data_IF_358273043643
#
_entry.id   IF_358273043643
#
_cell.length_a   1.000
_cell.length_b   1.000
_cell.length_c   1.000
_cell.angle_alpha   90.00
_cell.angle_beta   90.00
_cell.angle_gamma   90.00
#
_symmetry.space_group_name_H-M   'P 1'
#
loop_
_entity.id
_entity.type
_entity.pdbx_description
1 polymer ?
#
# COMPACT_ATOMS: atom_id res chain seq x y z
N UNK A 1 41.56 -9.38 4.10
CA UNK A 1 40.43 -8.92 4.17
C UNK A 1 39.77 -8.33 5.96
N UNK A 2 39.81 -7.22 6.11
CA UNK A 2 39.06 -6.92 7.41
C UNK A 2 37.62 -7.12 7.72
N UNK A 3 37.51 -8.23 8.22
CA UNK A 3 35.96 -8.31 8.34
C UNK A 3 34.95 -7.39 8.69
N UNK A 4 34.03 -7.01 8.09
CA UNK A 4 32.92 -5.62 8.64
C UNK A 4 32.57 -5.97 9.56
N UNK A 5 32.35 -5.39 10.97
CA UNK A 5 31.78 -5.58 11.80
C UNK A 5 29.84 -5.70 11.43
N UNK A 6 29.18 -4.64 10.85
CA UNK A 6 28.06 -4.89 10.45
C UNK A 6 28.32 -6.05 9.78
N UNK A 7 28.51 -6.25 8.32
CA UNK A 7 28.41 -7.85 7.84
C UNK A 7 28.13 -8.74 8.82
N UNK A 8 29.26 -9.08 9.75
CA UNK A 8 29.07 -10.32 10.30
C UNK A 8 27.94 -10.12 11.51
N UNK A 9 27.40 -9.00 11.91
CA UNK A 9 26.49 -8.96 12.71
C UNK A 9 25.09 -9.39 12.02
N UNK A 10 25.29 -8.69 10.69
CA UNK A 10 23.92 -9.59 9.96
C UNK A 10 23.69 -10.89 9.16
N UNK A 11 24.98 -11.38 9.30
CA UNK A 11 25.35 -12.80 8.99
C UNK A 11 25.06 -13.72 10.13
N UNK A 12 25.49 -13.33 11.59
CA UNK A 12 24.57 -13.86 13.13
C UNK A 12 23.36 -13.53 12.56
N UNK A 13 22.86 -12.66 12.20
CA UNK A 13 20.79 -12.51 12.33
C UNK A 13 20.76 -13.41 11.52
N UNK A 14 20.72 -13.44 10.29
CA UNK A 14 20.81 -14.37 9.25
C UNK A 14 20.70 -16.03 9.75
N UNK A 15 22.12 -16.21 10.37
CA UNK A 15 21.94 -18.01 10.69
C UNK A 15 21.14 -17.85 12.13
N UNK A 16 21.04 -16.85 13.10
CA UNK A 16 19.77 -16.86 13.80
C UNK A 16 18.46 -17.25 13.32
N UNK A 17 18.32 -16.31 12.40
CA UNK A 17 16.56 -16.70 11.72
C UNK A 17 16.38 -18.02 10.98
N UNK A 18 17.52 -18.21 10.30
CA UNK A 18 17.69 -19.21 9.46
C UNK A 18 18.13 -20.77 10.27
N UNK A 19 18.56 -20.65 11.50
CA UNK A 19 18.20 -21.60 12.26
C UNK A 19 17.11 -22.20 13.12
N UNK A 20 15.86 -21.18 13.00
CA UNK A 20 14.49 -21.12 13.48
C UNK A 20 13.54 -21.43 12.74
N UNK A 21 13.51 -20.99 11.46
CA UNK A 21 12.61 -20.67 10.61
C UNK A 21 12.93 -21.00 9.15
N UNK A 22 12.47 -21.86 8.82
CA UNK A 22 12.53 -22.27 6.54
C UNK A 22 11.72 -20.77 6.33
N UNK A 23 12.45 -20.44 5.41
CA UNK A 23 12.50 -19.51 4.97
C UNK A 23 12.01 -19.42 3.37
N UNK A 24 11.05 -18.91 2.95
CA UNK A 24 10.61 -19.24 1.26
C UNK A 24 11.69 -19.15 0.15
N UNK A 25 12.38 -17.82 0.34
CA UNK A 25 13.98 -17.83 -0.34
C UNK A 25 14.68 -17.35 0.11
N UNK A 26 16.35 -17.40 -0.26
CA UNK A 26 16.96 -16.10 -0.12
C UNK A 26 16.63 -15.43 0.48
N UNK A 27 15.92 -14.83 -0.62
CA UNK A 27 16.09 -13.05 -0.18
C UNK A 27 14.62 -12.82 0.15
N UNK A 28 13.82 -13.47 0.70
CA UNK A 28 13.34 -13.58 1.10
C UNK A 28 13.78 -13.11 2.71
N UNK A 29 14.62 -14.02 3.21
CA UNK A 29 15.54 -14.27 4.26
C UNK A 29 16.24 -12.69 4.62
N UNK A 30 17.40 -12.39 3.41
CA UNK A 30 17.48 -11.34 3.20
C UNK A 30 16.93 -9.68 3.39
N UNK A 31 15.67 -9.75 3.19
CA UNK A 31 14.96 -8.80 2.95
C UNK A 31 14.19 -8.99 4.99
N UNK A 32 13.95 -10.01 5.39
CA UNK A 32 13.88 -10.07 7.01
C UNK A 32 15.05 -9.57 7.58
N UNK A 33 16.09 -10.12 7.16
CA UNK A 33 17.38 -9.92 8.49
C UNK A 33 17.72 -8.29 8.30
N UNK A 34 17.34 -7.99 6.75
CA UNK A 34 17.68 -6.14 7.03
C UNK A 34 16.69 -5.42 7.27
N UNK A 35 15.19 -6.09 6.88
CA UNK A 35 13.89 -4.88 7.86
C UNK A 35 14.29 -5.52 9.08
N UNK A 36 14.76 -6.64 10.01
CA UNK A 36 14.80 -6.21 11.40
C UNK A 36 16.13 -5.29 11.85
N UNK A 37 17.08 -5.56 11.02
CA UNK A 37 18.22 -4.61 11.22
C UNK A 37 17.89 -2.97 11.19
N UNK A 38 17.03 -2.54 10.08
CA UNK A 38 16.76 -1.21 9.91
C UNK A 38 15.49 -0.53 11.25
N UNK A 39 14.49 -1.70 12.02
CA UNK A 39 14.23 -1.15 12.90
C UNK A 39 15.11 -0.63 13.78
N UNK A 40 16.03 -0.75 14.12
CA UNK A 40 17.21 -0.52 15.03
C UNK A 40 17.77 0.86 15.31
N UNK A 41 17.09 1.22 13.65
CA UNK A 41 17.66 2.98 13.40
C UNK A 41 16.25 3.66 13.12
N UNK A 42 15.06 3.11 13.18
CA UNK A 42 14.30 4.17 12.92
C UNK A 42 14.24 6.02 12.82
N UNK A 43 14.58 6.44 13.60
CA UNK A 43 14.89 7.99 13.53
C UNK A 43 15.33 8.38 12.65
N UNK A 44 16.42 7.46 11.89
CA UNK A 44 17.36 7.88 10.73
C UNK A 44 16.12 7.83 9.42
N UNK A 45 15.16 7.63 9.24
CA UNK A 45 14.53 6.92 8.34
C UNK A 45 13.28 7.99 7.81
N UNK A 46 12.87 8.12 6.22
CA UNK A 46 11.67 9.06 6.36
C UNK A 46 10.92 8.16 6.39
N UNK A 47 10.95 6.91 5.56
CA UNK A 47 10.02 6.01 5.42
C UNK A 47 10.00 4.94 6.59
N UNK A 48 8.81 4.18 7.12
CA UNK A 48 8.88 2.95 7.92
C UNK A 48 8.28 1.93 7.25
N UNK A 49 9.12 0.94 6.43
CA UNK A 49 8.69 -0.53 5.68
C UNK A 49 7.85 -1.33 6.70
N UNK A 50 6.72 -1.24 6.44
CA UNK A 50 5.73 -2.62 6.73
C UNK A 50 6.48 -3.85 6.03
N UNK A 51 5.95 -4.98 7.14
CA UNK A 51 6.81 -6.35 6.88
C UNK A 51 5.34 -7.30 7.01
N UNK A 52 5.14 -7.61 5.38
CA UNK A 52 3.76 -8.56 5.48
C UNK A 52 4.08 -10.33 5.85
N UNK A 53 3.80 -10.62 6.60
CA UNK A 53 4.22 -12.51 6.82
C UNK A 53 3.30 -13.15 6.38
N UNK A 54 3.00 -13.32 4.89
CA UNK A 54 1.53 -13.98 4.47
C UNK A 54 1.44 -15.47 4.28
N UNK A 55 0.40 -16.24 4.60
CA UNK A 55 0.57 -17.78 4.11
C UNK A 55 -0.67 -18.20 3.42
N UNK A 56 -0.93 -18.91 2.51
CA UNK A 56 -2.44 -19.80 1.79
C UNK A 56 -3.37 -20.28 3.32
N UNK A 57 -2.44 -20.73 4.00
CA UNK A 57 -3.32 -21.64 5.24
C UNK A 57 -2.09 -21.85 6.86
N UNK A 58 -2.85 -22.19 7.71
CA UNK A 58 -2.36 -22.39 9.07
C UNK A 58 -0.68 -23.46 8.65
N UNK A 59 -0.51 -23.22 9.82
CA UNK A 59 1.19 -23.90 9.94
C UNK A 59 2.17 -23.79 9.25
N UNK A 60 2.35 -22.76 8.18
CA UNK A 60 3.23 -22.24 7.55
C UNK A 60 4.78 -21.87 7.91
N UNK A 61 4.62 -21.64 9.68
CA UNK A 61 5.55 -21.05 10.06
C UNK A 61 5.70 -19.33 10.40
N UNK A 62 4.50 -19.03 9.86
CA UNK A 62 4.31 -17.47 10.24
C UNK A 62 4.34 -16.77 11.61
N UNK A 63 3.99 -17.27 12.61
CA UNK A 63 4.23 -17.05 13.88
C UNK A 63 5.50 -17.51 14.69
N UNK A 64 6.05 -18.34 13.89
CA UNK A 64 7.75 -18.73 14.43
C UNK A 64 8.73 -17.04 13.90
N UNK A 65 8.33 -16.89 12.29
CA UNK A 65 8.67 -15.61 11.80
C UNK A 65 8.75 -14.46 12.93
N UNK A 66 7.74 -14.22 13.40
CA UNK A 66 6.86 -12.95 14.07
C UNK A 66 7.69 -13.57 15.49
N UNK A 67 7.66 -14.79 16.33
CA UNK A 67 8.75 -15.15 17.41
C UNK A 67 9.86 -14.27 17.13
N UNK A 68 10.55 -15.07 16.09
CA UNK A 68 12.20 -14.65 15.99
C UNK A 68 12.60 -12.45 15.91
N UNK A 69 11.42 -12.18 14.60
CA UNK A 69 11.65 -10.76 14.44
C UNK A 69 11.29 -9.79 16.20
N UNK A 70 9.58 -10.38 16.85
CA UNK A 70 9.60 -10.10 18.05
C UNK A 70 11.04 -10.06 19.08
N UNK A 71 11.79 -11.02 18.73
CA UNK A 71 13.23 -11.18 20.02
C UNK A 71 14.06 -10.18 19.08
N UNK A 72 14.13 -10.38 18.08
CA UNK A 72 15.75 -9.24 17.01
C UNK A 72 15.01 -8.21 17.17
N UNK A 73 13.87 -7.58 17.12
CA UNK A 73 13.78 -6.11 16.46
C UNK A 73 13.92 -4.80 17.65
N UNK A 74 14.08 -3.45 17.27
CA UNK A 74 13.90 -2.86 18.20
C UNK A 74 12.56 -2.45 19.22
N UNK A 75 12.49 -2.54 20.20
CA UNK A 75 11.40 -2.33 21.34
C UNK A 75 10.12 -2.53 20.61
N UNK A 76 9.65 -3.59 20.71
CA UNK A 76 8.94 -4.47 20.29
C UNK A 76 7.22 -4.25 21.23
N UNK A 77 6.37 -3.93 20.19
CA UNK A 77 4.72 -3.84 20.78
C UNK A 77 4.49 -4.74 19.98
N UNK A 78 4.07 -5.89 20.85
CA UNK A 78 3.05 -6.77 20.41
C UNK A 78 1.78 -6.72 20.43
N UNK A 79 0.81 -6.97 20.25
CA UNK A 79 -0.82 -6.28 20.26
C UNK A 79 -1.49 -7.60 19.30
N UNK A 80 -1.97 -8.37 20.37
CA UNK A 80 -3.15 -9.62 19.77
C UNK A 80 -4.92 -8.92 19.41
N UNK A 81 -4.68 -7.71 20.20
CA UNK A 81 -6.39 -6.87 20.67
C UNK A 81 -6.11 -5.96 20.90
N UNK A 82 -4.81 -5.01 20.65
CA UNK A 82 -4.82 -3.30 21.30
C UNK A 82 -5.87 -2.71 20.65
N UNK A 83 -6.64 -2.15 21.35
CA UNK A 83 -7.62 -0.35 20.57
C UNK A 83 -6.39 0.18 19.88
N UNK A 84 -6.88 0.86 18.83
CA UNK A 84 -6.26 1.81 17.91
C UNK A 84 -5.99 2.68 18.64
N UNK A 85 -6.55 3.82 19.81
CA UNK A 85 -5.99 3.99 21.04
C UNK A 85 -5.14 4.11 21.61
N UNK A 86 -5.13 2.44 22.17
CA UNK A 86 -3.56 2.23 22.91
C UNK A 86 -2.08 2.46 21.91
N UNK A 87 -2.28 1.67 20.70
CA UNK A 87 -1.49 1.71 19.82
C UNK A 87 -0.85 3.19 19.47
N UNK A 88 -1.85 4.37 19.14
CA UNK A 88 -1.42 5.42 19.04
C UNK A 88 -0.84 6.35 19.73
N UNK A 89 -0.89 5.77 21.12
CA UNK A 89 -0.47 6.40 22.18
C UNK A 89 0.87 5.99 23.29
N UNK A 90 1.41 4.57 22.30
CA UNK A 90 2.22 4.05 22.53
C UNK A 90 3.76 4.15 21.40
N UNK A 91 2.98 5.08 20.47
CA UNK A 91 4.23 5.45 19.19
C UNK A 91 4.85 6.63 19.85
N UNK A 92 6.32 6.48 20.26
CA UNK A 92 7.13 7.81 20.23
C UNK A 92 7.78 8.61 19.23
N UNK A 93 8.37 9.52 19.61
CA UNK A 93 9.53 9.77 18.87
C UNK A 93 10.77 9.02 18.49
N UNK A 94 11.13 7.86 19.28
CA UNK A 94 11.74 6.34 18.98
C UNK A 94 11.27 5.55 19.08
N UNK A 95 9.85 5.18 17.96
CA UNK A 95 9.07 4.46 17.83
C UNK A 95 9.20 2.92 18.06
N UNK A 96 8.33 2.29 18.61
CA UNK A 96 8.67 0.92 19.12
C UNK A 96 8.05 0.05 17.60
N UNK A 97 8.34 -1.20 17.46
CA UNK A 97 8.39 -1.84 16.36
C UNK A 97 6.91 -2.59 16.51
N UNK A 98 6.07 -2.34 15.51
CA UNK A 98 4.37 -2.94 16.27
C UNK A 98 4.53 -4.05 15.77
N UNK A 99 3.62 -4.88 16.23
CA UNK A 99 4.00 -6.43 15.86
C UNK A 99 2.26 -6.92 16.00
N UNK A 100 1.70 -7.50 14.96
CA UNK A 100 -0.08 -7.47 14.70
C UNK A 100 0.49 -9.17 14.23
N UNK A 101 -0.20 -10.34 15.11
CA UNK A 101 -0.31 -11.11 14.52
C UNK A 101 -1.97 -11.98 14.61
N UNK A 102 -2.24 -12.78 14.08
CA UNK A 102 -3.45 -12.69 13.27
C UNK A 102 -4.41 -11.51 12.59
N UNK A 103 -3.75 -11.12 11.39
CA UNK A 103 -4.10 -9.72 10.88
C UNK A 103 -4.58 -9.90 10.23
N UNK A 104 -5.47 -11.43 9.83
CA UNK A 104 -6.59 -11.55 8.59
C UNK A 104 -7.72 -11.54 9.69
N UNK A 105 -7.61 -11.60 10.95
CA UNK A 105 -8.64 -11.41 11.76
C UNK A 105 -9.39 -9.93 11.83
N UNK A 106 -8.38 -8.89 10.98
CA UNK A 106 -8.52 -7.76 11.02
C UNK A 106 -9.03 -6.90 9.73
N UNK A 107 -8.24 -7.54 8.83
CA UNK A 107 -8.12 -7.15 7.24
C UNK A 107 -8.61 -8.60 6.47
N UNK A 108 -8.99 -9.31 6.78
CA UNK A 108 -9.28 -10.70 6.15
C UNK A 108 -10.78 -10.25 5.78
N UNK A 109 -11.66 -11.09 4.30
CA UNK A 109 -12.66 -10.71 3.92
C UNK A 109 -14.10 -10.95 4.66
N UNK A 110 -13.46 -11.32 5.86
CA UNK A 110 -14.89 -11.60 6.89
C UNK A 110 -14.82 -10.41 8.05
N UNK A 111 -13.93 -9.68 8.18
CA UNK A 111 -13.52 -8.60 9.36
C UNK A 111 -14.20 -7.49 8.92
N UNK A 112 -14.58 -7.28 10.16
CA UNK A 112 -15.86 -5.98 9.93
C UNK A 112 -14.69 -4.47 9.06
N UNK A 113 -15.29 -3.66 9.19
CA UNK A 113 -14.70 -2.04 8.89
C UNK A 113 -13.39 -1.41 10.16
N UNK A 114 -12.37 -1.97 9.90
CA UNK A 114 -10.97 -1.55 10.44
C UNK A 114 -10.37 -0.02 10.38
N UNK A 115 -10.97 0.52 9.49
CA UNK A 115 -10.41 1.52 8.76
C UNK A 115 -9.23 2.79 9.40
N UNK A 116 -9.55 2.82 11.04
CA UNK A 116 -8.59 2.94 12.25
C UNK A 116 -7.81 2.75 12.07
N UNK A 117 -7.58 1.49 11.91
CA UNK A 117 -5.80 0.95 12.06
C UNK A 117 -5.47 1.06 10.68
N UNK A 118 -6.33 0.48 10.00
CA UNK A 118 -5.44 0.54 7.95
C UNK A 118 -4.94 2.29 8.12
N UNK A 119 -6.12 3.16 8.50
CA UNK A 119 -5.14 4.44 8.27
C UNK A 119 -3.98 4.75 8.99
N UNK A 120 -3.63 4.30 10.39
CA UNK A 120 -2.55 4.52 11.38
C UNK A 120 -0.99 3.63 10.70
N UNK A 121 -1.58 2.50 9.92
CA UNK A 121 -0.35 1.64 9.21
C UNK A 121 0.19 2.51 8.05
N UNK A 122 -1.27 2.95 6.96
CA UNK A 122 -1.03 3.53 6.47
C UNK A 122 -0.08 5.01 6.18
N UNK A 123 -0.83 5.61 7.13
CA UNK A 123 -0.11 6.85 7.28
C UNK A 123 1.46 6.65 8.39
N UNK A 124 1.18 6.15 9.02
CA UNK A 124 3.04 5.93 9.59
C UNK A 124 4.02 5.30 9.09
N UNK A 125 3.27 5.11 7.47
CA UNK A 125 4.60 4.66 6.76
C UNK A 125 6.04 5.84 6.34
N UNK A 126 5.00 6.98 6.48
CA UNK A 126 5.65 8.33 5.69
C UNK A 126 5.68 9.22 6.89
N UNK A 127 7.01 9.17 6.99
CA UNK A 127 7.38 10.34 8.35
C UNK A 127 6.58 11.77 8.08
N UNK A 128 6.15 12.32 9.11
CA UNK A 128 5.56 13.99 9.06
C UNK A 128 3.80 13.88 8.94
N UNK A 129 3.06 12.29 9.06
CA UNK A 129 1.95 12.18 8.72
C UNK A 129 0.68 12.05 10.15
N UNK A 130 1.20 12.62 11.02
CA UNK A 130 0.32 11.75 12.17
C UNK A 130 -1.31 12.39 12.03
N UNK A 131 -2.24 11.08 12.99
CA UNK A 131 -3.53 11.50 13.17
C UNK A 131 -3.99 12.97 13.80
N UNK A 132 -4.69 13.41 13.02
CA UNK A 132 -5.42 14.35 14.11
C UNK A 132 -6.88 13.97 14.70
N UNK A 133 -6.80 13.77 16.17
CA UNK A 133 -8.14 13.70 16.72
C UNK A 133 -8.79 14.67 17.42
N UNK A 134 -10.11 15.04 17.61
CA UNK A 134 -10.73 16.09 18.00
C UNK A 134 -10.88 14.63 19.80
N UNK A 135 -10.24 15.58 20.99
CA UNK A 135 -10.76 15.14 22.51
C UNK A 135 -11.69 16.00 22.78
N UNK A 136 -13.14 15.47 23.13
CA UNK A 136 -13.85 16.13 23.19
C UNK A 136 -14.08 16.30 25.02
N UNK A 137 -13.44 15.64 25.42
CA UNK A 137 -13.18 15.99 26.88
C UNK A 137 -12.28 17.40 27.28
N UNK A 138 -11.16 17.92 26.22
CA UNK A 138 -10.63 18.78 26.85
C UNK A 138 -10.65 19.58 25.25
N UNK A 139 -11.65 19.68 24.81
CA UNK A 139 -12.26 20.17 23.58
C UNK A 139 -10.91 20.95 22.81
N UNK A 140 -10.02 19.96 22.60
CA UNK A 140 -9.00 20.41 21.74
C UNK A 140 -8.69 19.44 20.85
N UNK A 141 -8.08 19.84 19.32
CA UNK A 141 -6.88 18.51 18.58
C UNK A 141 -6.09 18.42 19.36
N UNK A 142 -5.55 17.12 19.20
CA UNK A 142 -5.09 16.49 19.39
C UNK A 142 -4.05 15.70 18.13
N UNK A 143 -2.58 15.95 18.35
CA UNK A 143 -2.09 15.25 17.28
C UNK A 143 -1.00 14.42 17.46
N UNK A 144 -1.56 12.92 17.02
CA UNK A 144 -0.64 11.54 17.15
C UNK A 144 0.22 11.23 16.39
N UNK A 145 1.32 10.64 17.24
CA UNK A 145 2.46 10.24 16.18
C UNK A 145 1.97 8.91 15.55
N UNK A 146 2.35 8.72 14.16
CA UNK A 146 1.72 7.52 13.61
C UNK A 146 3.06 6.94 12.84
N UNK A 147 4.52 7.71 13.19
CA UNK A 147 5.20 6.73 12.63
C UNK A 147 6.17 5.99 13.26
N UNK A 148 5.83 4.01 12.50
CA UNK A 148 6.52 3.28 13.28
C UNK A 148 6.34 2.26 11.90
N UNK A 149 7.54 1.47 12.07
CA UNK A 149 7.52 0.10 11.00
C UNK A 149 6.61 -1.04 11.97
N UNK A 150 6.16 -1.86 11.40
CA UNK A 150 4.94 -2.96 11.29
C UNK A 150 5.37 -4.32 10.77
N UNK A 151 5.38 -5.15 11.57
CA UNK A 151 4.80 -6.66 11.32
C UNK A 151 3.62 -7.11 11.31
N UNK A 152 3.12 -7.66 10.21
CA UNK A 152 1.69 -7.99 9.90
C UNK A 152 1.80 -9.73 9.46
N UNK A 153 1.39 -10.57 10.42
CA UNK A 153 1.75 -11.75 9.86
C UNK A 153 0.15 -12.21 9.97
N UNK A 154 -0.66 -12.92 8.72
CA UNK A 154 -2.30 -13.50 8.51
C UNK A 154 -2.19 -14.50 7.93
N UNK A 155 -3.29 -15.14 7.34
CA UNK A 155 -3.59 -15.49 6.05
C UNK A 155 -4.23 -14.88 4.72
N UNK A 156 -4.08 -15.20 4.02
CA UNK A 156 -4.06 -14.70 2.50
C UNK A 156 -4.37 -13.12 2.51
N UNK A 157 -4.27 -12.33 1.49
CA UNK A 157 -3.76 -11.09 1.13
C UNK A 157 -3.77 -10.55 2.39
N UNK A 158 -3.75 -9.33 2.58
CA UNK A 158 -3.70 -7.85 3.27
C UNK A 158 -3.89 -7.07 2.38
N UNK A 159 -4.61 -5.45 2.73
CA UNK A 159 -5.29 -4.78 1.96
C UNK A 159 -4.20 -3.97 0.80
N UNK A 160 -4.07 -3.61 -0.49
CA UNK A 160 -3.60 -3.62 -0.85
C UNK A 160 -2.26 -2.15 -0.97
N UNK A 161 -3.38 -1.71 0.08
CA UNK A 161 -3.10 0.07 0.46
C UNK A 161 -1.51 -0.72 1.11
N UNK A 162 -1.40 -1.68 2.20
CA UNK A 162 -0.57 -1.99 3.43
C UNK A 162 0.40 -2.66 2.20
N UNK A 163 0.21 -3.59 1.58
CA UNK A 163 0.49 -4.45 0.65
C UNK A 163 2.06 -3.22 -0.17
N UNK A 164 1.67 -2.66 -1.06
CA UNK A 164 2.33 -1.46 -1.42
C UNK A 164 3.20 -0.91 -0.44
N UNK A 165 3.26 -0.88 0.70
CA UNK A 165 4.35 -0.14 1.68
C UNK A 165 4.94 -1.01 2.57
N UNK A 166 5.12 -2.39 1.63
CA UNK A 166 5.52 -3.45 2.90
C UNK A 166 6.09 -4.48 1.87
N UNK A 167 7.29 -4.85 2.54
CA UNK A 167 8.26 -6.31 1.87
C UNK A 167 7.21 -7.49 2.33
N UNK A 168 6.63 -7.83 1.39
CA UNK A 168 6.14 -9.21 1.65
C UNK A 168 6.42 -9.98 1.72
N UNK A 169 6.26 -11.11 2.52
CA UNK A 169 6.87 -12.64 2.30
C UNK A 169 5.99 -13.81 2.53
N UNK A 170 5.86 -14.49 1.36
CA UNK A 170 5.14 -15.79 0.84
C UNK A 170 5.63 -16.86 1.37
N UNK A 171 5.23 -17.15 2.87
CA UNK A 171 5.18 -18.51 3.65
C UNK A 171 4.63 -19.43 3.17
N UNK A 172 5.38 -20.90 2.82
CA UNK A 172 4.89 -22.17 2.51
C UNK A 172 5.38 -22.56 3.72
N UNK A 173 4.24 -24.64 3.58
CA UNK A 173 4.28 -24.97 4.63
C UNK A 173 5.64 -25.96 4.32
N UNK A 174 6.27 -26.31 5.31
CA UNK A 174 7.56 -26.71 4.99
C UNK A 174 7.76 -28.45 4.89
N UNK A 175 8.26 -28.66 3.67
CA UNK A 175 8.71 -29.63 2.94
C UNK A 175 9.26 -31.12 3.76
N UNK A 176 8.62 -32.04 3.16
CA UNK A 176 9.76 -33.86 4.04
C UNK A 176 11.13 -33.30 3.70
N UNK A 177 12.09 -33.00 5.06
CA UNK A 177 13.71 -33.04 4.86
C UNK A 177 13.50 -31.81 5.41
N UNK A 178 12.70 -30.47 4.76
CA UNK A 178 13.10 -29.30 5.53
C UNK A 178 13.50 -29.41 7.19
N UNK A 179 14.32 -28.82 8.20
CA UNK A 179 14.85 -29.07 9.35
C UNK A 179 14.59 -27.80 10.21
N UNK A 180 14.30 -27.69 11.01
CA UNK A 180 14.48 -25.98 12.10
C UNK A 180 14.46 -27.01 13.44
N UNK A 181 15.74 -25.72 13.94
CA UNK A 181 15.91 -25.86 14.90
C UNK A 181 14.68 -26.12 16.08
N UNK A 182 13.90 -26.72 17.03
CA UNK A 182 12.59 -25.94 17.66
C UNK A 182 13.30 -24.86 18.73
N UNK A 183 12.44 -23.61 18.10
CA UNK A 183 12.55 -22.79 19.07
C UNK A 183 11.91 -23.01 20.72
N UNK A 184 12.44 -22.42 21.94
CA UNK A 184 11.35 -22.82 23.26
C UNK A 184 12.17 -21.07 23.41
N UNK A 185 11.41 -20.16 23.71
CA UNK A 185 11.87 -18.41 24.20
C UNK A 185 12.52 -18.42 25.58
N UNK A 186 11.98 -19.49 26.46
CA UNK A 186 13.03 -19.36 27.85
C UNK A 186 14.57 -19.60 27.61
N UNK A 187 14.79 -20.55 26.36
CA UNK A 187 16.39 -20.65 26.36
C UNK A 187 17.40 -19.75 25.12
N UNK A 188 15.94 -19.76 24.26
CA UNK A 188 16.68 -19.22 22.66
C UNK A 188 16.50 -17.66 22.70
N UNK A 189 15.61 -16.95 23.32
CA UNK A 189 14.67 -15.55 23.51
C UNK A 189 16.10 -14.50 24.20
N UNK A 190 16.83 -14.45 25.19
CA UNK A 190 17.75 -13.90 25.64
C UNK A 190 18.70 -13.44 24.67
N UNK A 191 19.48 -14.86 24.13
CA UNK A 191 20.65 -14.92 22.82
C UNK A 191 20.41 -13.89 22.09
N UNK A 192 18.87 -14.50 21.78
CA UNK A 192 18.59 -13.05 20.42
C UNK A 192 18.02 -11.69 20.66
N UNK A 193 17.94 -11.51 21.87
CA UNK A 193 17.74 -10.19 22.62
C UNK A 193 19.28 -9.60 22.69
N UNK A 194 20.28 -10.29 22.93
CA UNK A 194 22.07 -10.16 22.97
C UNK A 194 22.05 -9.23 21.76
N UNK A 195 21.91 -10.05 20.56
CA UNK A 195 22.09 -9.94 18.51
C UNK A 195 21.39 -8.99 18.97
N UNK A 196 20.12 -8.58 19.36
CA UNK A 196 19.27 -6.86 19.14
C UNK A 196 19.81 -5.98 19.67
N UNK A 197 20.61 -5.86 21.10
CA UNK A 197 20.93 -4.88 21.47
C UNK A 197 22.57 -4.25 21.05
N UNK A 198 23.28 -5.68 20.22
CA UNK A 198 24.31 -5.34 19.60
C UNK A 198 24.30 -4.77 18.00
N UNK A 199 22.86 -4.74 17.64
CA UNK A 199 22.10 -4.53 16.20
C UNK A 199 21.49 -2.49 16.55
N UNK A 200 21.38 -2.59 18.05
CA UNK A 200 20.96 -1.35 18.24
C UNK A 200 22.46 -0.35 18.40
N UNK A 201 23.23 -0.97 19.18
CA UNK A 201 24.35 -0.17 19.49
C UNK A 201 25.10 0.21 18.24
N UNK A 202 25.29 -0.59 17.25
CA UNK A 202 26.21 -0.58 16.30
C UNK A 202 25.65 0.49 14.98
N UNK A 203 24.01 -0.02 15.07
CA UNK A 203 23.29 1.60 14.20
C UNK A 203 22.88 2.74 14.80
N UNK A 204 23.07 2.80 15.85
CA UNK A 204 22.51 3.89 16.55
C UNK A 204 24.05 4.72 16.64
N UNK A 205 24.85 4.51 16.52
CA UNK A 205 26.47 5.19 16.88
C UNK A 205 26.43 5.55 15.63
N UNK A 206 26.12 4.78 13.94
CA UNK A 206 26.27 5.81 13.27
C UNK A 206 24.61 6.25 12.33
N UNK A 207 23.73 6.26 13.29
CA UNK A 207 22.50 6.92 13.25
C UNK A 207 22.51 8.45 11.93
N UNK A 208 23.61 9.23 12.43
CA UNK A 208 24.11 10.65 11.65
C UNK A 208 24.55 10.63 10.24
N UNK A 209 25.27 8.94 9.51
CA UNK A 209 25.64 8.62 8.54
C UNK A 209 24.45 8.01 8.03
N UNK A 210 23.64 7.35 8.54
CA UNK A 210 22.35 6.48 7.79
C UNK A 210 21.45 7.54 7.41
N UNK A 211 21.19 8.62 8.38
CA UNK A 211 20.09 9.14 7.78
C UNK A 211 20.27 10.35 7.21
N UNK A 212 21.72 10.15 6.88
CA UNK A 212 22.15 10.93 4.88
C UNK A 212 22.50 9.77 3.83
N UNK A 213 22.33 8.87 4.10
CA UNK A 213 22.26 7.99 3.32
C UNK A 213 22.06 8.32 2.37
N UNK A 214 21.82 8.20 0.81
CA UNK A 214 20.96 8.25 -0.36
C UNK A 214 21.56 6.86 -1.43
N UNK A 215 21.11 5.48 -0.93
CA UNK A 215 21.38 4.21 -1.91
C UNK A 215 21.04 4.23 -3.10
N UNK A 216 21.27 3.92 -4.17
CA UNK A 216 21.14 3.79 -5.60
C UNK A 216 20.33 2.65 -5.27
N UNK A 217 18.89 2.96 -5.92
CA UNK A 217 17.45 1.86 -5.69
C UNK A 217 17.82 0.72 -6.98
N UNK A 218 17.51 -0.45 -7.06
CA UNK A 218 17.36 -1.43 -8.31
C UNK A 218 15.51 -1.20 -8.48
N UNK A 219 14.80 -0.68 -7.87
CA UNK A 219 13.27 -0.44 -7.75
C UNK A 219 12.55 1.08 -7.95
N UNK A 220 11.15 1.39 -8.41
CA UNK A 220 11.32 2.79 -8.42
C UNK A 220 9.93 2.99 -7.40
N UNK A 221 9.33 4.36 -7.13
CA UNK A 221 8.13 5.04 -6.51
C UNK A 221 7.84 3.94 -5.74
N UNK A 222 6.90 3.62 -4.82
CA UNK A 222 6.93 3.43 -3.40
C UNK A 222 7.63 1.78 -2.87
N UNK A 223 7.88 1.22 -4.02
CA UNK A 223 8.81 0.05 -3.85
C UNK A 223 10.62 0.56 -3.30
N UNK A 224 10.70 1.80 -4.14
CA UNK A 224 12.38 2.24 -3.73
C UNK A 224 11.86 3.04 -2.22
N UNK A 225 10.72 3.59 -1.67
CA UNK A 225 10.52 4.18 -0.73
C UNK A 225 10.18 2.81 0.63
N UNK A 226 9.91 2.03 0.47
CA UNK A 226 10.07 0.65 1.19
C UNK A 226 11.63 -0.07 1.56
N UNK A 227 12.33 -0.48 0.12
CA UNK A 227 13.19 -0.93 0.44
C UNK A 227 14.83 0.23 0.54
N UNK A 228 14.58 1.67 0.45
CA UNK A 228 15.71 2.31 0.83
C UNK A 228 16.37 2.27 2.49
N UNK A 229 15.70 1.81 3.28
CA UNK A 229 16.18 1.76 4.29
C UNK A 229 16.84 0.19 4.79
N UNK A 230 16.44 -0.18 3.84
CA UNK A 230 16.85 -1.68 3.84
C UNK A 230 18.52 -1.75 3.29
N UNK A 231 18.19 -1.17 2.30
CA UNK A 231 19.21 -0.84 1.20
C UNK A 231 20.51 -0.04 2.07
N UNK A 232 20.21 1.00 2.28
CA UNK A 232 20.92 1.97 3.37
C UNK A 232 21.85 1.39 4.64
N UNK A 233 21.13 0.33 4.72
CA UNK A 233 21.80 -0.53 5.97
C UNK A 233 22.51 -1.45 5.51
N UNK A 234 22.11 -1.75 4.53
CA UNK A 234 23.27 -2.84 3.67
C UNK A 234 24.21 -2.28 2.93
N UNK A 235 24.00 -1.29 2.69
CA UNK A 235 25.09 -0.57 1.90
C UNK A 235 26.23 -0.53 3.36
N UNK A 236 25.91 0.62 4.65
CA UNK A 236 26.68 0.63 5.68
C UNK A 236 27.17 -0.59 6.31
N UNK A 237 26.59 -1.69 5.78
CA UNK A 237 27.70 -3.11 6.53
C UNK A 237 28.23 -3.54 5.51
N UNK A 238 28.40 -3.23 4.18
CA UNK A 238 29.36 -3.52 2.98
C UNK A 238 29.33 -5.23 3.21
N UNK A 239 30.47 -5.87 2.41
CA UNK A 239 30.38 -7.34 1.83
C UNK A 239 29.27 -7.22 0.97
N UNK A 240 29.09 -8.76 1.18
CA UNK A 240 28.22 -8.86 0.09
C UNK A 240 27.09 -8.07 0.52
N UNK A 241 26.36 -7.98 1.18
CA UNK A 241 25.03 -7.45 1.58
C UNK A 241 24.48 -6.46 0.44
N UNK A 242 25.64 -5.34 0.22
CA UNK A 242 24.78 -4.39 -0.56
C UNK A 242 23.90 -5.25 -2.06
N UNK A 243 24.63 -5.79 -2.32
CA UNK A 243 24.44 -6.72 -3.94
C UNK A 243 23.19 -7.67 -3.63
N UNK A 244 23.13 -8.33 -2.40
CA UNK A 244 22.00 -9.29 -1.84
C UNK A 244 20.61 -8.52 -1.58
N UNK A 245 21.19 -7.53 -0.99
CA UNK A 245 19.58 -6.34 -0.69
C UNK A 245 18.87 -5.89 -1.52
N UNK A 246 19.44 -5.14 -3.28
CA UNK A 246 19.37 -5.09 -4.10
C UNK A 246 18.47 -6.11 -4.99
N UNK A 247 19.28 -7.06 -4.85
CA UNK A 247 18.93 -8.70 -5.16
C UNK A 247 17.52 -9.41 -4.83
N UNK A 248 17.43 -8.88 -3.46
CA UNK A 248 15.89 -9.22 -2.95
C UNK A 248 14.94 -7.86 -3.19
N UNK A 249 15.56 -6.95 -3.34
CA UNK A 249 14.44 -5.78 -3.67
C UNK A 249 13.98 -5.60 -5.35
N UNK A 250 14.44 -6.66 -6.27
CA UNK A 250 14.39 -6.94 -7.70
C UNK A 250 13.92 -8.25 -7.56
N UNK A 251 13.82 -9.11 -6.85
CA UNK A 251 12.69 -10.32 -6.82
C UNK A 251 11.80 -10.16 -6.30
N UNK A 252 11.52 -9.72 -4.84
CA UNK A 252 10.28 -9.78 -4.00
C UNK A 252 9.21 -8.63 -4.63
N UNK A 253 9.79 -7.93 -5.14
CA UNK A 253 9.06 -6.76 -5.94
C UNK A 253 8.50 -6.93 -7.04
N UNK A 254 9.13 -8.08 -7.98
CA UNK A 254 8.80 -8.79 -9.08
C UNK A 254 7.68 -10.01 -8.82
N UNK A 255 7.86 -11.07 -7.32
CA UNK A 255 7.08 -11.80 -7.15
C UNK A 255 5.83 -11.20 -6.60
N UNK A 256 6.02 -9.52 -5.87
CA UNK A 256 4.51 -9.49 -5.43
C UNK A 256 3.50 -8.74 -6.88
N UNK A 257 4.24 -8.40 -7.24
CA UNK A 257 3.78 -7.90 -8.78
C UNK A 257 2.59 -8.84 -9.37
N UNK A 258 3.74 -9.99 -9.80
CA UNK A 258 3.03 -11.24 -10.61
C UNK A 258 2.20 -12.45 -9.74
N UNK A 259 2.67 -12.40 -8.42
CA UNK A 259 1.07 -13.03 -7.47
C UNK A 259 0.21 -11.91 -6.60
N UNK A 260 0.34 -10.68 -6.90
CA UNK A 260 -1.08 -9.90 -6.57
C UNK A 260 -2.18 -10.43 -7.72
N UNK A 261 -3.58 -10.32 -6.86
CA UNK A 261 -4.58 -10.83 -8.11
C UNK A 261 -4.63 -9.40 -8.60
N UNK A 262 -5.06 -9.95 -10.14
CA UNK A 262 -5.01 -8.90 -10.82
C UNK A 262 -6.74 -8.51 -10.69
N UNK A 263 -6.65 -6.83 -10.25
CA UNK A 263 -7.88 -6.68 -9.96
C UNK A 263 -8.82 -6.58 -11.92
N UNK A 264 -10.54 -6.77 -10.91
CA UNK A 264 -10.50 -7.12 -11.59
C UNK A 264 -11.17 -6.00 -13.15
N UNK A 265 -10.68 -4.91 -12.57
CA UNK A 265 -10.39 -4.10 -13.55
C UNK A 265 -9.34 -4.26 -14.63
N UNK A 266 -8.15 -4.58 -14.34
CA UNK A 266 -6.74 -4.46 -14.58
C UNK A 266 -6.96 -6.03 -15.92
N UNK A 267 -7.79 -7.22 -15.44
CA UNK A 267 -7.92 -8.29 -15.82
C UNK A 267 -8.87 -7.70 -16.75
N UNK A 268 -9.92 -7.10 -16.81
CA UNK A 268 -10.97 -6.27 -17.81
C UNK A 268 -10.21 -5.79 -18.86
N UNK A 269 -9.22 -5.18 -18.70
CA UNK A 269 -8.37 -4.32 -19.62
C UNK A 269 -7.52 -5.35 -20.67
N UNK A 270 -6.69 -6.19 -19.97
CA UNK A 270 -6.20 -7.11 -20.82
C UNK A 270 -7.47 -8.09 -21.71
N UNK A 271 -8.34 -8.55 -20.54
CA UNK A 271 -9.14 -9.07 -21.81
C UNK A 271 -9.87 -8.41 -22.61
N UNK A 272 -10.25 -7.26 -22.50
CA UNK A 272 -10.63 -6.12 -23.68
C UNK A 272 -9.94 -6.33 -24.85
N UNK A 273 -8.25 -6.23 -24.16
CA UNK A 273 -7.27 -6.73 -25.27
C UNK A 273 -7.30 -7.70 -26.23
N UNK A 274 -7.41 -8.86 -25.83
CA UNK A 274 -7.95 -9.93 -26.60
C UNK A 274 -9.07 -10.40 -27.25
N UNK A 275 -10.07 -10.08 -26.70
CA UNK A 275 -11.52 -9.59 -27.41
C UNK A 275 -11.55 -9.01 -28.71
N UNK A 276 -10.93 -7.59 -28.54
CA UNK A 276 -10.38 -6.50 -29.73
C UNK A 276 -9.90 -7.22 -30.97
N UNK A 277 -8.48 -7.92 -30.46
CA UNK A 277 -7.91 -8.83 -31.37
C UNK A 277 -7.46 -7.39 -32.34
N UNK A 278 -7.49 -7.85 -33.80
CA UNK A 278 -7.31 -6.38 -34.89
C UNK A 278 -8.66 -5.21 -35.15
N UNK A 279 -9.68 -5.70 -34.52
CA UNK A 279 -10.67 -5.07 -34.59
C UNK A 279 -10.44 -3.74 -34.14
N UNK A 280 -11.18 -2.46 -35.19
CA UNK A 280 -10.48 -1.48 -34.58
C UNK A 280 -11.83 -0.75 -34.23
N UNK A 281 -13.30 -1.25 -33.73
CA UNK A 281 -13.92 -1.03 -32.58
C UNK A 281 -15.06 -2.09 -32.56
N UNK A 282 -15.81 -2.36 -31.79
CA UNK A 282 -16.54 -3.21 -31.15
C UNK A 282 -17.96 -2.55 -30.31
N UNK A 283 -18.96 -3.06 -31.13
CA UNK A 283 -20.46 -3.15 -30.45
C UNK A 283 -20.41 -3.48 -28.77
N UNK A 284 -20.91 -2.98 -28.22
CA UNK A 284 -21.17 -3.32 -26.65
C UNK A 284 -21.37 -4.43 -26.55
N UNK A 285 -22.84 -4.86 -27.33
CA UNK A 285 -23.40 -5.93 -27.31
C UNK A 285 -21.80 -7.39 -27.66
N UNK A 286 -21.44 -7.22 -28.67
CA UNK A 286 -20.29 -8.31 -29.19
C UNK A 286 -18.67 -7.85 -28.47
N UNK A 287 -18.52 -7.12 -27.80
CA UNK A 287 -17.08 -7.15 -26.57
C UNK A 287 -17.99 -7.93 -25.59
N UNK A 288 -19.25 -7.60 -24.86
CA UNK A 288 -19.32 -8.39 -24.00
C UNK A 288 -19.47 -9.77 -23.90
N UNK A 289 -20.30 -10.19 -25.68
CA UNK A 289 -20.15 -11.81 -25.79
C UNK A 289 -18.53 -12.56 -25.71
N UNK A 290 -17.96 -11.92 -26.49
CA UNK A 290 -16.46 -12.27 -26.92
C UNK A 290 -16.31 -12.15 -24.84
N UNK A 291 -15.86 -11.14 -24.37
CA UNK A 291 -15.63 -11.23 -22.76
C UNK A 291 -16.51 -12.29 -21.91
N UNK A 292 -17.52 -12.19 -22.43
CA UNK A 292 -17.75 -13.84 -21.45
C UNK A 292 -17.70 -15.42 -22.09
N UNK A 293 -16.95 -15.17 -23.44
CA UNK A 293 -16.32 -16.16 -23.87
C UNK A 293 -14.86 -16.78 -23.29
N UNK A 294 -14.82 -15.75 -23.01
CA UNK A 294 -13.03 -16.52 -21.98
C UNK A 294 -13.18 -17.21 -21.32
N UNK A 295 -12.88 -18.46 -21.27
CA UNK A 295 -13.34 -19.50 -20.03
C UNK A 295 -12.24 -19.19 -19.23
N UNK A 296 -11.02 -18.97 -19.15
CA UNK A 296 -10.35 -18.68 -17.59
C UNK A 296 -10.90 -17.40 -17.14
N UNK A 297 -11.61 -16.87 -17.69
CA UNK A 297 -11.40 -15.40 -17.24
C UNK A 297 -13.76 -15.06 -16.38
N UNK A 298 -13.94 -14.33 -15.21
CA UNK A 298 -14.38 -14.32 -14.03
C UNK A 298 -15.91 -13.66 -15.13
N UNK A 299 -15.66 -13.32 -16.97
CA UNK A 299 -16.80 -12.30 -17.04
C UNK A 299 -18.13 -13.05 -17.22
N UNK A 300 -18.61 -14.34 -17.18
CA UNK A 300 -19.17 -14.89 -17.66
C UNK A 300 -20.16 -15.51 -16.05
N UNK A 301 -19.48 -15.03 -14.64
CA UNK A 301 -20.06 -15.48 -13.90
C UNK A 301 -20.19 -14.33 -13.02
N UNK A 302 -19.54 -12.97 -13.25
CA UNK A 302 -19.31 -11.65 -13.04
C UNK A 302 -20.84 -10.96 -12.18
N UNK A 303 -21.09 -11.69 -11.18
CA UNK A 303 -22.56 -11.02 -10.62
C UNK A 303 -23.50 -12.34 -11.26
N UNK A 304 -24.86 -12.20 -11.00
CA UNK A 304 -25.88 -12.81 -10.78
C UNK A 304 -26.37 -13.28 -12.34
N UNK A 305 -25.82 -12.56 -13.57
CA UNK A 305 -26.08 -12.08 -15.06
C UNK A 305 -24.86 -12.62 -16.04
N UNK A 306 -23.69 -11.91 -15.26
CA UNK A 306 -22.24 -11.88 -16.12
C UNK A 306 -22.53 -10.76 -16.12
N UNK A 307 -21.09 -10.18 -15.97
CA UNK A 307 -20.89 -9.01 -17.03
C UNK A 307 -21.76 -8.01 -17.62
N UNK A 308 -22.43 -7.12 -17.35
CA UNK A 308 -23.23 -6.47 -17.54
C UNK A 308 -22.74 -4.90 -18.59
N UNK A 309 -23.28 -4.75 -19.36
CA UNK A 309 -23.13 -3.21 -20.30
C UNK A 309 -23.03 -1.97 -19.20
N UNK A 310 -23.52 -2.07 -17.94
CA UNK A 310 -23.30 -0.62 -17.27
C UNK A 310 -22.13 -1.06 -16.28
N UNK A 311 -21.81 -2.54 -15.62
CA UNK A 311 -20.85 -2.50 -14.83
C UNK A 311 -18.98 -2.31 -16.14
N UNK A 312 -19.72 -2.70 -17.17
CA UNK A 312 -17.97 -2.54 -18.22
C UNK A 312 -18.06 -1.45 -18.06
N UNK A 313 -19.15 -0.13 -18.43
CA UNK A 313 -18.80 1.24 -18.55
C UNK A 313 -18.36 1.37 -17.25
N UNK A 314 -18.70 1.05 -16.15
CA UNK A 314 -18.15 1.51 -14.82
C UNK A 314 -17.16 1.10 -14.46
N UNK A 315 -16.37 0.08 -15.45
CA UNK A 315 -15.29 -0.30 -14.95
C UNK A 315 -14.22 0.30 -15.90
N UNK A 316 -14.76 0.23 -16.79
CA UNK A 316 -13.96 1.61 -17.73
C UNK A 316 -13.85 2.62 -17.51
N UNK A 317 -14.73 3.19 -17.16
CA UNK A 317 -14.48 4.89 -16.95
C UNK A 317 -13.50 5.44 -16.18
N UNK A 318 -13.10 4.59 -15.10
CA UNK A 318 -11.83 4.88 -14.55
C UNK A 318 -10.81 5.27 -15.59
N UNK A 319 -10.61 4.59 -16.21
CA UNK A 319 -9.29 4.67 -17.18
C UNK A 319 -9.86 5.71 -18.07
N UNK A 320 -10.84 6.53 -18.40
CA UNK A 320 -11.54 7.45 -18.95
C UNK A 320 -11.73 7.03 -20.08
N UNK A 321 -12.04 5.25 -20.15
CA UNK A 321 -12.89 4.97 -21.78
C UNK A 321 -14.18 4.91 -21.38
N UNK A 322 -14.93 5.12 -22.33
CA UNK A 322 -16.08 5.38 -22.43
C UNK A 322 -17.07 4.83 -23.35
N UNK A 323 -18.71 4.32 -24.19
CA UNK A 323 -18.87 4.11 -25.08
C UNK A 323 -19.52 5.16 -25.46
N UNK A 324 -19.36 4.92 -26.75
CA UNK A 324 -19.75 6.21 -27.89
C UNK A 324 -20.68 5.33 -28.36
N UNK A 325 -21.55 6.42 -29.60
CA UNK A 325 -22.25 6.04 -30.77
C UNK A 325 -21.66 5.96 -31.82
N UNK A 326 -21.05 4.70 -32.39
CA UNK A 326 -20.38 4.30 -33.78
C UNK A 326 -21.33 4.04 -34.72
N UNK A 327 -20.88 4.04 -35.76
CA UNK A 327 -21.53 3.61 -36.79
C UNK A 327 -20.39 2.35 -37.41
N UNK A 328 -21.48 0.99 -37.67
CA UNK A 328 -20.72 -0.44 -37.63
C UNK A 328 -21.13 -0.42 -39.35
N UNK A 329 -20.45 -1.15 -39.92
CA UNK A 329 -20.58 -1.79 -41.39
C UNK A 329 -21.68 -2.82 -41.53
N UNK A 330 -22.64 -2.70 -41.81
CA UNK A 330 -23.67 -3.54 -42.05
C UNK A 330 -24.87 -3.53 -41.10
N UNK A 331 -24.15 -2.89 -40.21
CA UNK A 331 -25.14 -3.22 -38.88
C UNK A 331 -26.05 -1.61 -37.75
N UNK A 332 -25.63 -0.65 -38.65
CA UNK A 332 -25.83 0.61 -38.55
C UNK A 332 -25.28 1.59 -37.58
N UNK A 333 -25.94 1.91 -36.58
CA UNK A 333 -25.25 2.95 -35.15
C UNK A 333 -25.59 2.07 -34.24
N UNK A 334 -24.65 1.74 -33.33
CA UNK A 334 -25.22 1.24 -31.87
C UNK A 334 -23.74 1.80 -31.07
N UNK A 335 -24.20 1.82 -30.32
CA UNK A 335 -23.56 1.46 -28.77
C UNK A 335 -22.10 0.92 -28.67
N UNK A 336 -20.87 1.86 -28.35
CA UNK A 336 -19.74 0.52 -29.02
C UNK A 336 -18.32 1.28 -28.34
N UNK A 337 -17.64 0.79 -28.24
CA UNK A 337 -15.85 0.84 -28.43
C UNK A 337 -15.14 1.24 -29.43
N UNK A 338 -14.27 2.26 -29.22
CA UNK A 338 -13.12 1.93 -30.20
C UNK A 338 -11.76 2.01 -29.57
N UNK A 339 -10.87 0.92 -30.55
CA UNK A 339 -9.60 0.08 -29.68
C UNK A 339 -8.54 1.18 -29.57
N UNK A 340 -8.75 2.51 -30.21
CA UNK A 340 -8.28 3.55 -30.03
C UNK A 340 -8.11 4.37 -28.61
N UNK A 341 -9.11 4.05 -28.04
CA UNK A 341 -9.45 5.00 -26.47
C UNK A 341 -9.11 4.13 -25.49
N UNK A 342 -8.68 2.32 -25.64
CA UNK A 342 -8.04 1.76 -25.03
C UNK A 342 -6.37 2.18 -24.86
N UNK A 343 -5.78 2.69 -26.21
CA UNK A 343 -4.40 2.63 -26.23
C UNK A 343 -3.66 2.96 -25.32
N UNK A 344 -3.98 4.19 -25.09
CA UNK A 344 -2.91 5.14 -23.18
C UNK A 344 -3.14 4.13 -22.14
N UNK A 345 -4.47 2.96 -21.73
CA UNK A 345 -4.69 2.12 -20.92
C UNK A 345 -4.02 1.15 -21.05
N UNK A 346 -3.98 0.95 -21.95
CA UNK A 346 -3.07 -0.81 -22.91
C UNK A 346 -2.03 -0.28 -22.07
N UNK A 347 -1.45 0.53 -22.97
CA UNK A 347 0.37 1.17 -22.78
C UNK A 347 0.79 1.11 -21.54
N UNK A 348 -0.21 1.61 -20.26
CA UNK A 348 0.17 2.12 -18.75
C UNK A 348 0.17 0.84 -18.36
N UNK A 349 -1.13 0.21 -18.15
CA UNK A 349 -1.62 -1.17 -17.42
C UNK A 349 -1.27 -2.54 -17.36
N UNK A 350 -1.19 -2.64 -18.99
CA UNK A 350 -1.47 -3.86 -20.03
C UNK A 350 -0.14 -3.84 -20.81
N UNK A 351 1.16 -3.57 -20.54
CA UNK A 351 2.46 -3.62 -21.90
C UNK A 351 2.32 -5.62 -21.74
N UNK A 352 2.70 -5.62 -22.99
CA UNK A 352 2.74 -7.10 -23.21
C UNK A 352 3.51 -7.60 -22.67
N UNK A 353 2.51 -8.42 -21.70
CA UNK A 353 3.07 -10.16 -21.25
C UNK A 353 3.48 -11.25 -21.59
N UNK A 354 3.57 -10.81 -23.14
CA UNK A 354 4.49 -11.73 -24.17
C UNK A 354 5.85 -11.53 -24.04
N UNK A 355 6.66 -10.64 -23.51
CA UNK A 355 7.94 -10.07 -23.53
C UNK A 355 8.82 -10.36 -22.28
N UNK A 356 8.84 -11.98 -22.35
CA UNK A 356 10.14 -12.43 -21.71
C UNK A 356 11.14 -11.85 -22.45
N UNK A 357 12.17 -10.80 -22.09
CA UNK A 357 13.33 -10.62 -22.89
C UNK A 357 13.10 -9.06 -23.75
N UNK A 358 14.59 -8.31 -22.95
CA UNK A 358 14.72 -7.75 -24.20
C UNK A 358 14.40 -6.19 -23.65
N UNK A 359 15.03 -5.72 -22.92
CA UNK A 359 14.77 -4.15 -22.74
C UNK A 359 15.03 -3.05 -23.65
N UNK A 360 14.25 -2.16 -23.64
CA UNK A 360 15.01 -0.40 -23.95
C UNK A 360 14.12 0.18 -22.99
N UNK A 361 14.93 1.52 -22.59
CA UNK A 361 14.49 2.39 -21.41
C UNK A 361 13.33 3.12 -21.96
N UNK A 362 12.12 3.26 -21.10
CA UNK A 362 11.26 4.32 -20.65
C UNK A 362 11.78 5.80 -20.54
N UNK A 363 11.06 6.74 -21.53
CA UNK A 363 11.84 8.06 -21.42
C UNK A 363 10.89 8.83 -20.38
N UNK A 364 11.72 8.97 -19.08
CA UNK A 364 10.73 9.77 -17.73
C UNK A 364 10.34 11.22 -18.38
N UNK A 365 9.12 10.77 -17.64
CA UNK A 365 7.77 11.42 -17.58
C UNK A 365 8.33 13.12 -17.30
N UNK A 366 8.40 13.89 -18.01
CA UNK A 366 8.70 15.42 -17.28
C UNK A 366 7.35 15.79 -17.33
N UNK A 367 7.21 15.95 -15.46
CA UNK A 367 6.21 17.12 -15.06
C UNK A 367 5.96 18.55 -15.42
N UNK A 368 5.06 18.78 -16.20
CA UNK A 368 4.80 20.02 -16.74
C UNK A 368 4.50 20.81 -15.13
N UNK A 369 5.56 22.29 -14.94
CA UNK A 369 6.29 23.07 -14.24
C UNK A 369 5.07 23.94 -14.62
N UNK A 370 4.09 24.34 -13.57
CA UNK A 370 3.37 25.61 -13.19
C UNK A 370 4.62 26.73 -13.28
N UNK A 371 4.43 27.80 -14.20
CA UNK A 371 5.22 29.60 -13.64
C UNK A 371 4.83 29.79 -12.92
N UNK A 372 5.95 29.92 -12.15
CA UNK A 372 5.84 30.65 -10.76
C UNK A 372 6.37 31.70 -10.77
N UNK A 373 5.66 32.95 -11.39
CA UNK A 373 6.61 34.83 -11.29
C UNK A 373 6.79 34.44 -9.86
N UNK A 374 7.95 35.41 -9.77
CA UNK A 374 8.51 35.77 -8.29
C UNK A 374 7.65 36.55 -7.61
N UNK A 375 6.22 36.66 -6.67
CA UNK A 375 5.63 37.97 -6.07
C UNK A 375 6.79 38.41 -4.90
N UNK A 376 7.75 38.93 -5.09
CA UNK A 376 8.49 39.79 -4.12
C UNK A 376 7.43 40.09 -2.98
N UNK A 377 7.46 39.76 -1.25
CA UNK A 377 6.91 40.35 -0.46
C UNK A 377 8.47 40.90 0.31
N UNK A 378 7.81 42.23 -0.08
CA UNK A 378 9.14 43.18 1.24
C UNK A 378 7.90 43.85 2.17
N UNK A 379 8.43 43.57 3.31
CA UNK A 379 8.21 44.57 4.70
C UNK A 379 7.05 45.13 4.52
N UNK A 380 6.36 45.15 5.45
CA UNK A 380 5.62 45.90 6.61
C UNK A 380 6.10 47.48 6.78
N UNK A 381 4.26 47.90 6.87
CA UNK A 381 3.94 49.20 7.67
C UNK A 381 2.49 49.73 6.85
N UNK A 382 1.65 49.62 7.78
CA UNK A 382 1.31 50.66 8.99
C UNK A 382 -0.20 51.34 8.89
N UNK A 383 -1.17 51.13 9.19
CA UNK A 383 -2.06 52.07 9.78
C UNK A 383 -2.76 52.89 9.03
N UNK A 384 -4.14 52.70 8.70
CA UNK A 384 -5.80 53.12 8.63
C UNK A 384 -6.86 53.02 9.27
N UNK A 385 -6.69 53.42 10.63
CA UNK A 385 -8.57 53.47 11.32
C UNK A 385 -9.44 54.27 10.29
N UNK A 386 -10.58 54.07 10.30
CA UNK A 386 -11.65 54.27 11.00
C UNK A 386 -13.08 53.66 10.46
N UNK A 387 -14.38 53.53 10.70
CA UNK A 387 -15.13 53.98 11.74
C UNK A 387 -16.32 53.74 12.31
N UNK A 388 -16.44 53.14 13.11
CA UNK A 388 -18.19 53.01 13.75
C UNK A 388 -19.35 51.86 12.47
N UNK A 389 -19.52 50.76 13.25
CA UNK A 389 -20.50 50.66 14.60
C UNK A 389 -22.42 50.71 13.39
N UNK A 390 -23.32 49.97 13.28
CA UNK A 390 -23.65 49.29 14.67
C UNK A 390 -24.67 48.06 13.87
N UNK A 391 -24.88 46.41 14.80
CA UNK A 391 -25.89 45.83 14.60
C UNK A 391 -27.24 46.48 14.83
N UNK A 392 -28.36 46.48 14.76
CA UNK A 392 -29.67 45.85 15.39
C UNK A 392 -30.01 44.71 15.84
N UNK A 393 -30.54 44.71 16.53
CA UNK A 393 -30.59 42.98 17.40
C UNK A 393 -32.32 42.33 17.25
N UNK A 394 -32.01 41.03 17.61
CA UNK A 394 -33.39 40.23 17.58
C UNK A 394 -34.52 41.00 17.89
N UNK A 395 -36.00 40.82 18.40
CA UNK A 395 -36.87 41.16 18.61
C UNK A 395 -38.24 39.95 18.12
N UNK A 396 -38.52 39.79 18.87
CA UNK A 396 -39.47 38.24 18.93
C UNK A 396 -41.04 39.18 18.51
N UNK A 397 -42.13 38.23 17.86
CA UNK A 397 -43.28 37.66 18.54
C UNK A 397 -44.23 36.93 17.66
N UNK A 398 -44.96 36.10 18.06
CA UNK A 398 -45.95 34.88 17.97
C UNK A 398 -47.02 35.65 17.61
N UNK A 399 -47.68 35.35 16.38
CA UNK A 399 -49.35 35.52 15.79
C UNK A 399 -49.51 34.41 14.48
N UNK A 400 -50.47 34.18 14.51
CA UNK A 400 -50.89 33.14 13.75
C UNK A 400 -52.23 33.99 12.44
N UNK A 401 -51.80 33.99 11.19
CA UNK A 401 -52.84 34.40 10.28
C UNK A 401 -53.51 33.71 9.23
N UNK A 402 -54.44 32.83 8.77
CA UNK A 402 -54.52 32.10 8.35
C UNK A 402 -55.22 32.59 6.38
N UNK A 403 -54.97 32.37 5.34
CA UNK A 403 -55.80 31.78 4.23
C UNK A 403 -55.25 32.26 3.16
N UNK A 404 -55.59 31.15 1.70
CA UNK A 404 -55.62 31.53 0.64
C UNK A 404 -55.27 30.16 -0.32
N UNK A 405 -55.76 29.48 -0.44
CA UNK A 405 -56.09 28.83 -1.66
C UNK A 405 -55.35 28.50 -3.36
N UNK A 406 -54.30 27.98 -3.34
CA UNK A 406 -54.84 26.12 -4.17
C UNK A 406 -55.29 26.50 -5.72
N UNK A 407 -54.55 25.71 -6.29
CA UNK A 407 -54.31 25.12 -7.67
C UNK A 407 -55.08 25.94 -8.84
N UNK A 408 -54.69 24.97 -10.15
CA UNK A 408 -53.90 23.69 -10.08
C UNK A 408 -53.18 24.04 -11.58
N UNK A 409 -52.43 22.54 -11.74
CA UNK A 409 -51.73 22.21 -13.15
C UNK A 409 -52.97 21.56 -14.02
N UNK A 410 -52.97 21.84 -15.65
CA UNK A 410 -53.46 21.15 -16.57
C UNK A 410 -52.96 19.85 -17.02
N UNK A 411 -53.68 18.98 -16.75
CA UNK A 411 -53.37 17.86 -17.96
C UNK A 411 -54.26 18.11 -19.34
N UNK A 412 -54.03 17.90 -20.44
CA UNK A 412 -54.97 17.40 -21.58
C UNK A 412 -54.42 16.38 -22.05
N UNK A 413 -55.83 15.62 -22.31
CA UNK A 413 -56.04 14.25 -22.99
C UNK A 413 -57.58 14.31 -23.33
N UNK A 414 -57.81 14.35 -24.55
CA UNK A 414 -58.47 12.91 -25.01
C UNK A 414 -58.56 12.94 -26.76
N UNK A 415 -58.15 11.80 -27.05
CA UNK A 415 -59.01 10.94 -28.28
C UNK A 415 -59.94 11.76 -29.62
N UNK A 416 -59.16 10.87 -30.97
CA UNK A 416 -60.30 10.16 -31.65
C UNK A 416 -59.59 8.96 -31.66
#
# INVERSE_FOLDING_TARGET
MTANPGATLLAQLHDALTRYVVMPSEQATDAVVLWIAATHVQPAWAHAPRLVIRAPERRCGKSRLLDIVEATCHDPLITVNASPAAVYRSITPDPPVLLVDEADTIFGPKAGDNEDLRGLLNAGHQRGRPALRYDAATSKVVTIPTFAMAALAGIGAMPDTIEDRAVVVHMRRRASGEKTFPYRARRDREPLRALAQRLTEWLRGDMAVLERAEPAMPVEDRAADTWEPLVAVADHAGGDWPERARTAAVEMTREHNETGEISDRLRLLIDCRTAFADDLALPTAELLHRLRGLEESPWREFGPTGLTAMKLGSLLKEYGIRSATIRFPGSGQAKGYQRADFADAWSRYAPDLDTSGGGEPSQPYQPHNPSSDPVRLDEWYGSSRTSKKAVPPLTSKNEAGTAGTATPLKVVGNNA
#
